data_IF_861644683528
#
_entry.id   IF_861644683528
#
_cell.length_a   1.000
_cell.length_b   1.000
_cell.length_c   1.000
_cell.angle_alpha   90.00
_cell.angle_beta   90.00
_cell.angle_gamma   90.00
#
_symmetry.space_group_name_H-M   'P 1'
#
loop_
_entity.id
_entity.type
_entity.pdbx_description
1 polymer ?
#
# COMPACT_ATOMS: atom_id res chain seq x y z
N UNK A 1 10.85 -8.58 56.12
CA UNK A 1 11.33 -8.98 54.09
C UNK A 1 10.16 -9.23 53.52
N UNK A 2 9.13 -9.36 54.51
CA UNK A 2 7.86 -10.30 53.52
C UNK A 2 7.20 -9.48 52.88
N UNK A 3 7.38 -8.01 53.15
CA UNK A 3 6.13 -6.73 52.48
C UNK A 3 7.07 -6.37 51.26
N UNK A 4 8.17 -6.85 50.52
CA UNK A 4 8.70 -6.06 49.50
C UNK A 4 9.03 -6.78 48.37
N UNK A 5 8.57 -8.07 48.73
CA UNK A 5 8.45 -9.65 47.31
C UNK A 5 7.17 -9.17 46.91
N UNK A 6 6.25 -8.82 47.63
CA UNK A 6 4.67 -8.38 46.98
C UNK A 6 4.38 -7.47 46.20
N UNK A 7 5.25 -6.39 46.34
CA UNK A 7 4.96 -5.53 45.67
C UNK A 7 5.73 -5.47 44.34
N UNK A 8 6.80 -6.37 44.49
CA UNK A 8 7.64 -6.66 42.74
C UNK A 8 6.88 -7.57 42.25
N UNK A 9 5.98 -8.36 42.57
CA UNK A 9 4.59 -8.99 41.53
C UNK A 9 3.78 -8.59 41.05
N UNK A 10 3.66 -7.52 41.76
CA UNK A 10 2.19 -6.85 41.53
C UNK A 10 3.05 -5.85 40.18
N UNK A 11 3.92 -5.12 40.17
CA UNK A 11 4.72 -4.35 38.86
C UNK A 11 4.54 -5.29 38.00
N UNK A 12 5.11 -7.05 38.07
CA UNK A 12 4.96 -7.41 36.56
C UNK A 12 4.52 -7.87 36.34
N UNK A 13 2.74 -8.06 36.91
CA UNK A 13 1.41 -8.62 36.41
C UNK A 13 0.79 -7.26 35.04
N UNK A 14 1.34 -5.61 35.59
CA UNK A 14 0.67 -4.76 35.11
C UNK A 14 1.57 -4.50 33.53
N UNK A 15 2.22 -4.83 33.54
CA UNK A 15 2.74 -5.11 31.98
C UNK A 15 2.53 -5.99 31.05
N UNK A 16 1.18 -7.03 31.28
CA UNK A 16 0.53 -7.59 30.17
C UNK A 16 -0.44 -6.91 29.84
N UNK A 17 -0.05 -5.41 29.06
CA UNK A 17 -0.70 -5.30 28.22
C UNK A 17 -0.84 -6.16 26.96
N UNK A 18 -1.46 -7.31 26.68
CA UNK A 18 -1.86 -8.17 25.66
C UNK A 18 -1.82 -7.52 24.41
N UNK A 19 -0.80 -6.92 23.53
CA UNK A 19 -1.07 -6.34 22.23
C UNK A 19 -2.20 -7.49 21.65
N UNK A 20 -3.10 -6.58 22.28
CA UNK A 20 -4.40 -7.66 21.12
C UNK A 20 -3.82 -7.66 19.77
N UNK A 21 -3.54 -8.52 18.61
CA UNK A 21 -3.42 -8.23 17.52
C UNK A 21 -4.84 -7.66 16.94
N UNK A 22 -4.16 -6.55 15.94
CA UNK A 22 -5.63 -5.76 15.00
C UNK A 22 -5.81 -6.85 14.48
N UNK A 23 -7.39 -6.70 13.92
CA UNK A 23 -7.76 -8.07 13.18
C UNK A 23 -8.27 -7.19 12.10
N UNK A 24 -8.95 -7.55 10.65
CA UNK A 24 -8.93 -6.73 9.35
C UNK A 24 -10.42 -6.16 10.00
N UNK A 25 -11.47 -6.89 10.66
CA UNK A 25 -12.78 -6.55 11.02
C UNK A 25 -12.42 -5.06 11.90
N UNK A 26 -11.70 -5.12 12.59
CA UNK A 26 -11.20 -3.65 13.41
C UNK A 26 -10.99 -2.86 12.51
N UNK A 27 -9.92 -2.78 11.27
CA UNK A 27 -9.91 -1.89 10.17
C UNK A 27 -11.40 -1.14 10.19
N UNK A 28 -12.33 -2.32 9.60
CA UNK A 28 -13.74 -1.73 8.92
C UNK A 28 -14.38 -1.06 9.87
N UNK A 29 -14.28 -1.64 11.04
CA UNK A 29 -15.66 -1.25 12.13
C UNK A 29 -14.64 -0.28 13.13
N UNK A 30 -13.97 0.45 13.61
CA UNK A 30 -13.25 1.12 14.58
C UNK A 30 -12.19 2.26 13.77
N UNK A 31 -12.87 3.39 13.54
CA UNK A 31 -11.92 4.24 13.17
C UNK A 31 -10.31 4.28 13.77
N UNK A 32 -10.04 4.68 14.92
CA UNK A 32 -9.02 4.91 15.38
C UNK A 32 -8.15 3.75 15.47
N UNK A 33 -8.58 2.51 15.02
CA UNK A 33 -7.87 1.48 14.40
C UNK A 33 -6.45 1.85 13.57
N UNK A 34 -5.46 2.04 13.90
CA UNK A 34 -4.45 2.65 13.13
C UNK A 34 -3.91 1.55 12.11
N UNK A 35 -3.82 2.51 10.67
CA UNK A 35 -3.14 1.42 9.29
C UNK A 35 -2.09 2.49 9.09
N UNK A 36 -1.23 1.72 8.95
CA UNK A 36 0.10 2.16 8.24
C UNK A 36 0.43 1.90 6.94
N UNK A 37 0.30 3.66 5.83
CA UNK A 37 0.71 3.53 4.66
C UNK A 37 1.92 3.33 4.29
N UNK A 38 2.50 2.18 3.50
CA UNK A 38 3.58 2.03 3.21
C UNK A 38 3.90 2.10 2.15
N UNK A 39 3.22 3.06 1.01
CA UNK A 39 3.71 3.73 -0.54
C UNK A 39 3.17 2.52 -1.11
N UNK A 40 3.34 2.72 -2.41
CA UNK A 40 3.40 2.11 -3.96
C UNK A 40 4.71 0.98 -4.22
N UNK A 41 4.70 -0.31 -3.99
CA UNK A 41 5.75 -1.32 -4.33
C UNK A 41 5.33 -1.47 -6.43
N UNK A 42 6.49 -0.88 -6.85
CA UNK A 42 6.37 -0.71 -8.15
C UNK A 42 7.62 -1.93 -8.63
N UNK A 43 8.32 -3.31 -7.79
CA UNK A 43 9.48 -3.86 -7.94
C UNK A 43 8.70 -5.09 -9.21
N UNK A 44 7.82 -4.94 -9.27
CA UNK A 44 7.55 -6.19 -10.51
C UNK A 44 6.28 -5.14 -11.45
N UNK A 45 6.45 -4.18 -11.38
CA UNK A 45 5.13 -3.68 -12.34
C UNK A 45 6.28 -3.34 -13.63
N UNK A 46 5.10 -3.78 -14.94
CA UNK A 46 4.82 -3.24 -16.39
C UNK A 46 4.44 -1.52 -16.14
N UNK A 47 5.14 -1.24 -17.62
CA UNK A 47 4.91 0.17 -18.12
C UNK A 47 4.95 -0.39 -19.54
N UNK A 48 3.39 -0.30 -20.25
CA UNK A 48 3.33 -1.12 -21.00
C UNK A 48 2.77 0.30 -22.59
N UNK A 49 3.83 -0.20 -23.50
CA UNK A 49 3.25 1.10 -24.88
C UNK A 49 3.90 2.36 -24.68
N UNK A 50 4.81 2.71 -23.69
CA UNK A 50 5.08 3.77 -23.44
C UNK A 50 7.15 3.54 -23.39
N UNK A 51 7.23 3.60 -25.04
CA UNK A 51 8.78 3.55 -25.34
C UNK A 51 9.82 4.45 -25.39
N UNK A 52 9.14 5.54 -25.50
CA UNK A 52 10.46 7.08 -25.04
C UNK A 52 10.56 6.76 -23.58
N UNK A 53 10.06 6.05 -22.40
CA UNK A 53 10.62 6.19 -21.23
C UNK A 53 11.53 5.54 -20.81
N UNK A 54 12.75 6.47 -19.75
CA UNK A 54 13.85 6.29 -19.60
C UNK A 54 13.46 4.98 -18.13
N UNK A 55 14.18 3.38 -18.34
CA UNK A 55 13.93 2.43 -17.43
C UNK A 55 14.72 2.93 -16.25
N UNK A 56 15.84 3.16 -16.30
CA UNK A 56 17.22 3.10 -15.38
C UNK A 56 16.15 5.14 -14.36
N UNK A 57 15.72 6.12 -15.19
CA UNK A 57 15.41 7.07 -14.45
C UNK A 57 13.57 6.52 -13.55
N UNK A 58 13.03 5.73 -14.62
CA UNK A 58 11.86 5.39 -13.93
C UNK A 58 12.09 4.89 -12.22
N UNK A 59 13.07 3.89 -12.41
CA UNK A 59 13.41 2.71 -11.12
C UNK A 59 13.88 3.52 -9.88
N UNK A 60 14.94 4.53 -10.56
CA UNK A 60 16.18 5.81 -9.74
C UNK A 60 15.54 6.52 -9.41
N UNK A 61 14.27 6.72 -9.70
CA UNK A 61 13.84 8.50 -9.45
C UNK A 61 12.46 8.99 -9.38
N UNK A 62 11.89 8.48 -10.34
CA UNK A 62 10.12 8.09 -10.96
C UNK A 62 9.37 7.57 -9.55
N UNK A 63 9.56 6.27 -9.12
CA UNK A 63 9.14 5.61 -8.43
C UNK A 63 9.01 6.28 -7.13
N UNK A 64 10.26 6.30 -6.33
CA UNK A 64 10.06 7.49 -5.30
C UNK A 64 8.88 8.74 -5.58
N UNK A 65 9.64 9.65 -6.68
CA UNK A 65 8.74 11.04 -6.51
C UNK A 65 7.36 10.58 -6.28
N UNK A 66 6.71 9.38 -7.65
CA UNK A 66 5.27 8.95 -7.43
C UNK A 66 4.64 8.60 -6.06
N UNK A 67 5.27 7.89 -5.22
CA UNK A 67 5.63 7.60 -3.58
C UNK A 67 5.50 8.92 -2.93
N UNK A 68 6.22 10.39 -3.05
CA UNK A 68 6.31 11.59 -2.39
C UNK A 68 4.94 12.11 -2.41
N UNK A 69 4.72 11.84 -3.57
CA UNK A 69 3.46 13.36 -3.77
C UNK A 69 2.46 12.64 -3.57
N UNK A 70 2.06 11.47 -3.59
CA UNK A 70 1.25 10.75 -2.44
C UNK A 70 0.67 11.05 -0.87
N UNK A 71 1.79 11.10 -0.72
CA UNK A 71 2.12 11.69 0.89
C UNK A 71 2.34 13.19 1.17
N UNK A 72 3.01 13.88 0.47
CA UNK A 72 2.79 15.35 0.48
C UNK A 72 2.01 15.96 0.02
N UNK A 73 0.73 15.25 -0.79
CA UNK A 73 -0.18 15.97 -0.79
C UNK A 73 -1.99 15.12 -0.35
N UNK A 74 -1.93 15.31 1.05
CA UNK A 74 -2.92 14.50 1.95
C UNK A 74 -4.18 15.04 1.21
N UNK A 75 -4.48 15.79 1.26
CA UNK A 75 -5.69 16.82 0.64
C UNK A 75 -6.29 16.50 -0.76
N UNK A 76 -5.56 15.83 -1.65
CA UNK A 76 -5.77 15.40 -3.19
C UNK A 76 -5.70 13.84 -2.76
N UNK A 77 -4.90 12.77 -2.27
CA UNK A 77 -4.40 11.65 -2.17
C UNK A 77 -4.86 11.47 -0.37
N UNK A 78 -6.62 12.05 -0.12
CA UNK A 78 -6.87 11.07 1.21
C UNK A 78 -6.91 9.49 1.66
N UNK A 79 -5.94 9.20 2.03
CA UNK A 79 -5.73 7.59 2.64
C UNK A 79 -6.81 8.05 3.75
N UNK A 80 -7.12 8.73 4.95
CA UNK A 80 -7.83 8.95 5.75
C UNK A 80 -9.03 9.29 5.32
N UNK A 81 -9.79 9.79 4.97
CA UNK A 81 -11.02 9.75 4.09
C UNK A 81 -11.57 8.49 3.67
N UNK A 82 -10.45 8.24 2.60
CA UNK A 82 -10.81 6.89 2.09
C UNK A 82 -10.88 5.41 2.57
N UNK A 83 -10.04 5.30 3.81
CA UNK A 83 -10.23 4.10 5.15
C UNK A 83 -11.40 4.70 5.99
N UNK A 84 -11.77 5.44 6.25
CA UNK A 84 -12.75 5.79 7.43
C UNK A 84 -11.63 6.31 8.69
N UNK A 85 -10.70 6.25 8.68
CA UNK A 85 -9.56 6.85 9.84
C UNK A 85 -9.58 8.20 10.50
N UNK A 86 -9.18 8.77 11.53
CA UNK A 86 -8.74 9.56 11.90
C UNK A 86 -7.66 10.34 11.04
N UNK A 87 -6.26 9.10 11.39
CA UNK A 87 -5.53 9.48 10.58
C UNK A 87 -4.17 8.32 9.89
N UNK A 88 -3.75 8.73 9.07
CA UNK A 88 -2.89 7.17 8.42
C UNK A 88 -1.36 7.91 8.51
N UNK A 89 -1.05 7.01 9.32
CA UNK A 89 0.81 7.30 9.14
C UNK A 89 1.47 6.62 8.13
N UNK A 90 2.76 7.35 7.67
CA UNK A 90 3.27 6.52 6.32
C UNK A 90 4.70 6.83 6.74
N UNK A 91 5.20 5.60 6.21
CA UNK A 91 6.69 4.94 6.34
C UNK A 91 6.87 4.91 4.48
N UNK A 92 7.47 5.44 3.79
CA UNK A 92 8.16 4.75 2.54
C UNK A 92 9.31 4.14 2.37
N UNK A 93 10.12 3.96 3.73
CA UNK A 93 11.31 3.83 3.39
C UNK A 93 11.19 1.96 3.10
N UNK A 94 9.94 1.73 3.39
CA UNK A 94 9.96 -0.11 2.96
C UNK A 94 10.14 -0.33 1.67
N UNK A 95 9.33 0.96 0.73
CA UNK A 95 8.80 0.34 -0.74
C UNK A 95 10.34 0.93 -1.58
N UNK A 96 10.22 1.83 -0.66
CA UNK A 96 12.16 2.78 -1.56
C UNK A 96 13.08 1.48 -1.74
N UNK A 97 13.44 1.07 -0.48
CA UNK A 97 14.28 -0.32 -0.39
C UNK A 97 14.16 -1.07 -1.45
N UNK A 98 12.92 -1.74 -1.76
CA UNK A 98 12.24 -2.41 -2.95
C UNK A 98 12.63 -1.83 -4.11
N UNK A 99 11.89 -0.87 -4.51
CA UNK A 99 11.70 -0.28 -5.98
C UNK A 99 13.37 0.16 -6.21
N UNK A 100 14.15 0.32 -5.59
CA UNK A 100 15.56 0.52 -6.18
C UNK A 100 16.24 -0.54 -6.54
N UNK A 101 15.67 -1.83 -6.03
CA UNK A 101 16.49 -3.08 -6.18
C UNK A 101 15.13 -3.65 -7.88
N UNK A 102 14.10 -3.01 -8.24
CA UNK A 102 13.70 -3.13 -9.40
C UNK A 102 14.30 -3.29 -10.19
N UNK A 103 13.82 -4.75 -11.58
CA UNK A 103 15.00 -4.85 -12.82
C UNK A 103 14.24 -3.80 -13.35
N UNK A 104 15.20 -2.89 -13.97
CA UNK A 104 15.51 -1.19 -14.83
C UNK A 104 15.53 -2.20 -16.19
N UNK A 105 16.28 -2.99 -16.74
CA UNK A 105 14.96 -3.75 -18.51
C UNK A 105 14.20 -4.51 -18.47
N UNK A 106 13.55 -4.92 -17.12
CA UNK A 106 12.52 -5.64 -17.24
C UNK A 106 11.05 -4.98 -16.91
N UNK A 107 10.77 -3.59 -16.19
CA UNK A 107 9.98 -2.30 -16.60
C UNK A 107 9.29 -2.08 -17.90
N UNK A 108 9.98 -2.11 -19.23
CA UNK A 108 9.19 -2.06 -20.40
C UNK A 108 8.43 -2.76 -20.83
N UNK A 109 6.76 -3.17 -21.25
CA UNK A 109 6.61 -3.81 -22.33
C UNK A 109 5.82 -3.30 -23.18
N UNK A 110 6.06 -4.62 -24.45
CA UNK A 110 4.70 -4.48 -25.25
C UNK A 110 4.33 -5.23 -25.86
N UNK A 111 3.99 -6.25 -24.23
CA UNK A 111 2.84 -6.84 -24.23
C UNK A 111 1.44 -6.56 -23.52
N UNK A 112 0.59 -6.43 -24.15
CA UNK A 112 -0.46 -5.90 -23.49
C UNK A 112 -1.20 -6.73 -22.28
N UNK A 113 -1.40 -7.84 -22.07
CA UNK A 113 -1.76 -9.04 -21.19
C UNK A 113 -1.06 -8.30 -19.94
N UNK A 114 0.14 -8.46 -20.20
CA UNK A 114 1.13 -8.18 -19.03
C UNK A 114 -0.11 -6.97 -17.85
N UNK A 115 -0.76 -6.38 -18.21
CA UNK A 115 -1.92 -5.72 -17.43
C UNK A 115 -2.81 -6.35 -16.81
N UNK A 116 -2.84 -7.57 -16.89
CA UNK A 116 -3.93 -8.74 -15.71
C UNK A 116 -2.94 -9.89 -15.52
N UNK A 117 -1.75 -9.81 -15.10
CA UNK A 117 -0.45 -11.33 -14.81
C UNK A 117 -0.47 -11.59 -13.59
N UNK A 118 -0.91 -10.86 -12.88
CA UNK A 118 -1.18 -11.43 -11.54
C UNK A 118 -2.12 -11.86 -10.66
N UNK A 119 -1.95 -12.69 -10.00
CA UNK A 119 -2.94 -13.40 -9.44
C UNK A 119 -2.56 -13.02 -7.39
N UNK A 120 -3.78 -13.27 -6.47
CA UNK A 120 -3.33 -13.04 -5.47
C UNK A 120 -2.40 -13.58 -4.67
N UNK A 121 -2.01 -14.71 -4.75
CA UNK A 121 -0.85 -15.52 -4.42
C UNK A 121 1.05 -14.62 -5.17
N UNK A 122 0.47 -13.86 -5.81
CA UNK A 122 1.65 -13.12 -6.70
C UNK A 122 1.83 -12.20 -5.87
N UNK A 123 1.15 -11.24 -4.94
CA UNK A 123 0.93 -10.31 -4.46
C UNK A 123 0.92 -10.96 -2.87
N UNK A 124 0.67 -12.21 -2.10
CA UNK A 124 0.96 -12.75 -1.27
C UNK A 124 2.58 -12.91 -1.26
N UNK A 125 3.43 -13.13 -2.06
CA UNK A 125 4.84 -13.66 -2.43
C UNK A 125 5.31 -11.80 -2.26
N UNK A 126 4.95 -10.91 -2.54
CA UNK A 126 5.50 -9.59 -2.71
C UNK A 126 5.90 -9.56 -1.68
N UNK A 127 4.52 -9.27 -0.59
CA UNK A 127 4.09 -9.06 0.88
C UNK A 127 5.35 -9.63 1.64
N UNK A 128 5.13 -11.54 1.48
CA UNK A 128 6.14 -11.89 2.31
C UNK A 128 7.54 -12.02 2.02
N UNK A 129 7.96 -10.87 1.08
CA UNK A 129 9.33 -10.23 0.85
C UNK A 129 9.62 -9.54 1.69
N UNK A 130 9.08 -8.49 2.08
CA UNK A 130 9.29 -7.64 2.76
C UNK A 130 9.78 -8.14 4.08
N UNK A 131 10.33 -6.72 4.82
CA UNK A 131 11.10 -6.98 6.40
C UNK A 131 10.45 -5.78 6.86
N UNK A 132 9.46 -5.90 7.72
CA UNK A 132 9.26 -4.63 8.71
C UNK A 132 9.98 -4.53 9.72
N UNK A 133 10.87 -5.52 10.47
CA UNK A 133 11.64 -5.52 11.43
C UNK A 133 10.60 -6.10 12.52
N UNK A 134 10.79 -5.35 14.13
CA UNK A 134 10.18 -5.56 14.85
C UNK A 134 8.88 -4.72 15.14
N UNK A 135 8.41 -3.70 13.84
CA UNK A 135 7.24 -3.15 13.54
C UNK A 135 5.76 -4.43 13.46
N UNK A 136 4.70 -3.79 14.00
CA UNK A 136 3.57 -4.94 13.91
C UNK A 136 2.46 -3.57 13.57
N UNK A 137 1.00 -4.14 13.54
CA UNK A 137 0.01 -3.66 13.00
C UNK A 137 -0.09 -3.71 11.83
N UNK A 138 -1.55 -3.20 11.11
CA UNK A 138 -1.58 -3.53 9.80
C UNK A 138 -1.58 -2.36 9.22
N UNK A 139 -0.14 -3.09 7.53
CA UNK A 139 -0.06 -1.90 7.02
C UNK A 139 -1.09 -1.74 5.57
N UNK A 140 -0.88 -0.72 4.65
CA UNK A 140 -2.08 -0.64 3.72
C UNK A 140 -0.46 -0.52 2.83
N UNK A 141 -0.61 -1.20 1.48
CA UNK A 141 0.37 -1.36 0.77
C UNK A 141 -0.28 -1.21 -0.97
N UNK A 142 0.17 -0.68 -2.06
CA UNK A 142 -0.07 -0.59 -3.27
C UNK A 142 0.45 -1.32 -3.93
N UNK A 143 0.36 -2.64 -4.47
CA UNK A 143 1.00 -3.46 -5.48
C UNK A 143 0.94 -3.38 -6.74
N UNK A 144 1.25 -2.55 -7.25
CA UNK A 144 1.29 -2.42 -9.19
C UNK A 144 1.94 -3.17 -9.65
N UNK A 145 0.75 -3.90 -10.28
CA UNK A 145 0.74 -5.15 -11.51
C UNK A 145 1.33 -3.60 -12.87
N UNK A 146 0.63 -3.20 -12.98
CA UNK A 146 0.96 -2.61 -14.39
C UNK A 146 0.40 -0.75 -14.62
N UNK A 147 0.98 -0.20 -15.29
CA UNK A 147 0.93 1.31 -15.84
C UNK A 147 1.17 1.03 -17.48
N UNK A 148 -0.48 1.31 -17.95
CA UNK A 148 -0.48 1.19 -19.41
C UNK A 148 -0.49 2.79 -19.99
N UNK A 149 0.07 2.91 -20.92
CA UNK A 149 -0.21 4.29 -21.75
C UNK A 149 -1.60 4.18 -22.59
N UNK A 150 -1.10 3.19 -23.22
CA UNK A 150 -2.39 2.74 -24.17
C UNK A 150 -4.04 2.64 -23.52
N UNK A 151 -3.81 2.54 -22.35
CA UNK A 151 -5.29 2.25 -21.71
C UNK A 151 -5.23 3.29 -20.90
N UNK A 152 -4.17 4.28 -20.73
CA UNK A 152 -3.88 5.32 -19.78
C UNK A 152 -4.75 5.39 -18.36
N UNK A 153 -3.77 3.94 -17.69
CA UNK A 153 -4.43 3.60 -16.52
C UNK A 153 -3.27 2.50 -15.62
N UNK A 154 -3.36 2.89 -14.38
CA UNK A 154 -2.69 1.51 -13.59
C UNK A 154 -3.99 0.40 -13.28
N UNK A 155 -3.32 -0.73 -13.09
CA UNK A 155 -3.55 -1.81 -12.46
C UNK A 155 -2.77 -2.37 -11.13
N UNK A 156 -3.89 -1.94 -9.70
CA UNK A 156 -2.75 -1.93 -8.79
C UNK A 156 -4.12 -2.64 -7.82
N UNK A 157 -3.22 -3.50 -7.22
CA UNK A 157 -3.67 -4.39 -5.86
C UNK A 157 -3.50 -3.69 -4.38
N UNK A 158 -4.93 -3.06 -4.31
CA UNK A 158 -4.56 -2.61 -3.24
C UNK A 158 -4.92 -3.67 -1.67
N UNK A 159 -3.83 -3.48 -1.27
CA UNK A 159 -3.48 -4.50 -0.29
C UNK A 159 -3.46 -4.27 1.38
N UNK A 160 -4.35 -5.04 2.49
CA UNK A 160 -4.35 -4.98 3.83
C UNK A 160 -3.24 -6.16 4.00
N UNK A 161 -2.19 -5.67 4.88
CA UNK A 161 -1.27 -6.95 5.49
C UNK A 161 -0.67 -6.57 7.21
N UNK A 162 -0.79 -8.11 7.46
CA UNK A 162 0.11 -7.89 9.11
C UNK A 162 1.32 -7.79 8.84
N UNK A 163 1.78 -6.80 9.63
CA UNK A 163 3.24 -5.74 9.64
C UNK A 163 4.34 -7.24 9.98
N UNK A 164 3.79 -7.79 11.39
CA UNK A 164 4.54 -8.68 11.71
C UNK A 164 4.78 -10.03 11.27
N UNK A 165 3.26 -10.39 10.94
CA UNK A 165 3.26 -11.87 10.29
C UNK A 165 3.81 -11.61 8.59
N UNK A 166 3.88 -11.02 8.33
CA UNK A 166 3.83 -10.17 6.47
C UNK A 166 2.98 -11.33 5.94
N UNK A 167 1.90 -11.37 6.33
CA UNK A 167 0.57 -12.18 5.78
C UNK A 167 -0.43 -11.35 5.45
N UNK A 168 -0.91 -11.02 4.03
CA UNK A 168 -2.12 -10.75 3.64
C UNK A 168 -3.26 -10.61 4.24
N UNK A 169 -4.34 -9.93 4.73
CA UNK A 169 -5.20 -9.97 5.30
C UNK A 169 -6.60 -9.63 4.40
N UNK A 170 -6.39 -8.86 3.47
CA UNK A 170 -6.98 -8.28 2.48
C UNK A 170 -6.43 -8.02 0.96
N UNK A 171 -6.42 -8.48 -0.22
CA UNK A 171 -6.10 -7.53 -1.55
C UNK A 171 -7.40 -8.19 -2.12
N UNK A 172 -7.39 -6.68 -2.83
CA UNK A 172 -8.45 -6.15 -4.26
C UNK A 172 -7.60 -5.65 -5.78
N UNK A 173 -7.97 -6.38 -6.46
CA UNK A 173 -7.07 -5.69 -7.70
C UNK A 173 -8.39 -4.47 -8.21
N UNK A 174 -7.77 -3.13 -8.26
CA UNK A 174 -8.69 -2.17 -8.64
C UNK A 174 -7.75 -1.66 -10.15
N UNK A 175 -7.92 -0.97 -10.85
CA UNK A 175 -8.11 -0.19 -11.89
C UNK A 175 -8.29 1.58 -11.52
N UNK A 176 -6.77 2.26 -11.75
CA UNK A 176 -7.07 3.68 -11.95
C UNK A 176 -6.80 4.34 -13.30
N UNK A 177 -7.76 5.15 -13.61
CA UNK A 177 -7.29 5.49 -14.54
C UNK A 177 -6.80 7.31 -14.61
N UNK A 178 -5.87 7.70 -15.70
CA UNK A 178 -5.11 8.45 -15.98
C UNK A 178 -6.28 9.81 -16.10
N UNK A 179 -6.15 10.64 -14.86
CA UNK A 179 -7.48 11.77 -15.05
C UNK A 179 -7.42 12.45 -16.48
N UNK A 180 -8.65 13.18 -17.00
CA UNK A 180 -8.65 13.90 -18.13
C UNK A 180 -7.50 15.56 -18.03
N UNK A 181 -7.55 15.96 -17.06
CA UNK A 181 -5.89 16.51 -16.46
C UNK A 181 -4.99 15.88 -16.27
N UNK A 182 -4.59 14.15 -16.51
CA UNK A 182 -2.93 13.82 -15.79
C UNK A 182 -1.91 14.44 -16.26
N UNK A 183 -1.40 15.36 -15.07
CA UNK A 183 0.05 15.74 -15.26
C UNK A 183 0.70 15.87 -15.75
N UNK A 184 1.59 17.39 -15.85
CA UNK A 184 2.49 17.56 -16.79
C UNK A 184 4.02 16.63 -16.45
N UNK A 185 4.47 15.60 -17.13
CA UNK A 185 6.12 14.52 -16.70
C UNK A 185 5.06 13.17 -15.94
N UNK A 186 5.99 12.60 -15.91
CA UNK A 186 5.73 10.92 -15.63
C UNK A 186 5.68 10.79 -14.11
N UNK A 187 6.00 11.48 -13.24
CA UNK A 187 5.24 11.58 -11.83
C UNK A 187 3.96 11.80 -11.74
N UNK A 188 3.65 12.71 -12.27
CA UNK A 188 2.14 13.29 -11.89
C UNK A 188 1.28 13.09 -13.42
N UNK A 189 1.79 12.25 -14.36
CA UNK A 189 0.62 11.42 -14.98
C UNK A 189 0.67 10.22 -14.11
N UNK A 190 1.51 9.54 -13.85
CA UNK A 190 1.02 8.20 -12.96
C UNK A 190 0.72 8.53 -11.45
N UNK A 191 0.85 9.32 -10.77
CA UNK A 191 0.18 9.46 -9.58
C UNK A 191 -1.15 9.92 -9.73
N UNK A 192 -1.58 10.07 -11.08
CA UNK A 192 -3.07 10.43 -11.30
C UNK A 192 -4.24 9.13 -10.90
N UNK A 193 -3.79 8.24 -11.36
CA UNK A 193 -4.13 6.68 -11.31
C UNK A 193 -4.52 6.23 -10.07
N UNK A 194 -3.60 6.01 -9.35
CA UNK A 194 -3.80 6.42 -7.34
C UNK A 194 -4.81 7.53 -6.91
N UNK A 195 -4.91 8.65 -7.25
CA UNK A 195 -6.24 9.56 -6.85
C UNK A 195 -7.54 8.83 -7.30
N UNK A 196 -7.58 8.20 -8.35
CA UNK A 196 -8.70 7.39 -8.87
C UNK A 196 -8.95 6.41 -8.21
N UNK A 197 -8.52 5.45 -7.94
CA UNK A 197 -8.36 4.30 -6.85
C UNK A 197 -8.92 4.85 -5.42
N UNK A 198 -8.04 5.66 -4.77
CA UNK A 198 -8.27 6.33 -3.30
C UNK A 198 -9.79 7.12 -3.67
N UNK A 199 -9.86 7.76 -4.02
CA UNK A 199 -11.93 8.05 -4.28
C UNK A 199 -12.50 7.07 -5.11
N UNK A 200 -11.93 5.69 -5.14
CA UNK A 200 -13.06 5.17 -5.78
C UNK A 200 -13.18 3.81 -3.96
N UNK A 201 -12.11 3.97 -3.46
CA UNK A 201 -12.18 3.15 -2.15
C UNK A 201 -12.85 4.08 -1.45
N UNK A 202 -12.76 5.49 -1.10
CA UNK A 202 -13.58 5.93 -0.40
C UNK A 202 -15.14 5.85 -0.73
N UNK A 203 -15.70 6.12 -2.25
CA UNK A 203 -17.13 6.28 -2.85
C UNK A 203 -17.85 4.95 -2.65
N UNK A 204 -16.81 3.88 -2.67
CA UNK A 204 -17.76 2.79 -2.99
C UNK A 204 -17.24 1.42 -2.22
N UNK A 205 -15.45 1.53 -2.49
CA UNK A 205 -15.11 0.21 -1.99
C UNK A 205 -15.20 -0.56 -0.28
N UNK A 206 -14.96 0.91 0.05
CA UNK A 206 -14.60 0.89 1.87
C UNK A 206 -15.98 0.05 2.31
N UNK A 207 -17.13 0.53 1.47
CA UNK A 207 -18.42 -0.09 2.34
C UNK A 207 -18.54 -1.75 1.91
N UNK A 208 -18.28 -1.76 0.73
CA UNK A 208 -18.70 -3.29 0.12
C UNK A 208 -17.20 -4.03 1.23
N UNK A 209 -15.95 -3.61 1.58
CA UNK A 209 -14.58 -4.02 2.34
C UNK A 209 -15.56 -4.27 3.63
N UNK A 210 -16.14 -2.84 4.00
CA UNK A 210 -16.92 -3.40 5.35
C UNK A 210 -18.12 -4.56 5.40
N UNK A 211 -18.94 -4.25 4.48
CA UNK A 211 -19.64 -5.56 4.73
C UNK A 211 -19.25 -6.62 4.80
N UNK A 212 -18.17 -6.78 3.76
CA UNK A 212 -17.60 -8.50 3.84
C UNK A 212 -16.94 -8.89 5.19
N UNK A 213 -15.87 -8.07 5.72
CA UNK A 213 -15.10 -8.22 6.66
C UNK A 213 -15.51 -7.52 8.26
N UNK A 214 -16.34 -6.38 7.99
CA UNK A 214 -16.70 -5.81 9.65
C UNK A 214 -17.53 -6.62 10.46
N UNK A 215 -18.12 -7.64 9.88
CA UNK A 215 -19.00 -8.82 10.11
C UNK A 215 -18.73 -9.75 11.83
#
# INVERSE_FOLDING_TARGET
MKHRINALIIALLLCLNGAFAQTLKDVFTNSETPVFYLGIDFTQTKLIDDATANEMDIRDRQYDAINDVIVAEPKKYDLAGAFHKSEVDHDLGYVAKKNEKANAEAIKSTNTSDFHRFKEDDVAKIVSSYDFGDKGGIGLLFVTEALSKSKKAAAVWVTLLDMKTRKVLMTERMEGSVGRFGGFGFRNYWASPFKDIIDAIEKKKYSEWKSKYGN
#
